data_IF_290524896581
#
_entry.id   IF_290524896581
#
_cell.length_a   1.000
_cell.length_b   1.000
_cell.length_c   1.000
_cell.angle_alpha   90.00
_cell.angle_beta   90.00
_cell.angle_gamma   90.00
#
_symmetry.space_group_name_H-M   'P 1'
#
loop_
_entity.id
_entity.type
_entity.pdbx_description
1 polymer ?
#
# COMPACT_ATOMS: atom_id res chain seq x y z
N UNK A 1 13.43 -24.43 2.20
CA UNK A 1 14.35 -24.75 0.98
C UNK A 1 15.44 -23.24 1.33
N UNK A 2 16.38 -23.16 1.75
CA UNK A 2 16.85 -21.77 1.69
C UNK A 2 17.46 -21.61 0.47
N UNK A 3 17.06 -20.56 -0.08
CA UNK A 3 17.76 -19.69 -0.88
C UNK A 3 19.02 -19.25 -1.02
N UNK A 4 20.01 -19.19 -1.78
CA UNK A 4 21.59 -18.83 -1.74
C UNK A 4 22.24 -18.05 -1.66
N UNK A 5 20.90 -16.79 -0.96
CA UNK A 5 21.08 -14.95 -1.27
C UNK A 5 22.53 -15.05 -0.09
N UNK A 6 23.55 -14.28 -0.78
CA UNK A 6 24.28 -13.66 0.54
C UNK A 6 23.61 -12.98 1.53
N UNK A 7 24.01 -12.98 3.00
CA UNK A 7 23.83 -12.71 3.96
C UNK A 7 23.68 -10.86 3.86
N UNK A 8 24.51 -10.41 3.11
CA UNK A 8 24.39 -8.96 2.83
C UNK A 8 22.91 -8.69 1.44
N UNK A 9 22.73 -9.47 0.46
CA UNK A 9 21.11 -9.30 -0.12
C UNK A 9 20.77 -8.80 0.56
N UNK A 10 20.17 -10.59 1.28
CA UNK A 10 19.07 -10.68 2.14
C UNK A 10 18.66 -9.65 2.77
N UNK A 11 19.84 -8.95 3.65
CA UNK A 11 19.30 -7.55 4.88
C UNK A 11 19.57 -6.37 3.84
N UNK A 12 20.09 -6.14 2.54
CA UNK A 12 19.54 -5.49 1.30
C UNK A 12 18.10 -5.41 0.96
N UNK A 13 17.66 -6.29 0.49
CA UNK A 13 16.60 -7.18 0.41
C UNK A 13 15.47 -6.57 1.44
N UNK A 14 15.24 -6.92 2.34
CA UNK A 14 14.71 -6.94 3.79
C UNK A 14 14.36 -5.70 3.91
N UNK A 15 15.70 -4.81 3.88
CA UNK A 15 15.46 -3.01 3.93
C UNK A 15 14.57 -2.38 2.77
N UNK A 16 14.83 -3.02 1.56
CA UNK A 16 13.83 -2.20 0.54
C UNK A 16 12.54 -2.61 0.71
N UNK A 17 11.98 -3.97 1.44
CA UNK A 17 10.64 -4.43 0.70
C UNK A 17 9.56 -3.74 2.40
N UNK A 18 10.50 -3.49 3.65
CA UNK A 18 10.19 -2.44 5.01
C UNK A 18 10.07 -1.28 4.22
N UNK A 19 10.83 -0.44 3.28
CA UNK A 19 10.51 1.01 3.17
C UNK A 19 9.71 1.27 2.01
N UNK A 20 9.86 0.28 1.09
CA UNK A 20 8.79 0.17 0.34
C UNK A 20 7.54 -0.34 0.90
N UNK A 21 6.95 -0.76 1.73
CA UNK A 21 5.89 -0.87 3.01
C UNK A 21 5.35 0.27 3.21
N UNK A 22 6.31 0.77 3.84
CA UNK A 22 6.16 2.22 4.80
C UNK A 22 5.29 3.25 3.29
N UNK A 23 6.84 3.30 2.38
CA UNK A 23 6.11 4.12 1.43
C UNK A 23 5.04 4.00 0.77
N UNK A 24 4.40 2.81 0.49
CA UNK A 24 3.47 2.43 0.49
C UNK A 24 2.14 3.08 1.01
N UNK A 25 2.03 2.97 2.42
CA UNK A 25 0.98 3.25 3.22
C UNK A 25 1.06 4.98 3.09
N UNK A 26 2.17 5.53 2.97
CA UNK A 26 2.23 6.90 3.10
C UNK A 26 1.28 7.49 1.18
N UNK A 27 1.77 6.76 0.28
CA UNK A 27 0.99 7.38 -0.98
C UNK A 27 -0.17 6.66 -0.83
N UNK A 28 -0.72 5.57 -0.62
CA UNK A 28 -2.10 5.69 -0.19
C UNK A 28 -3.19 6.12 0.51
N UNK A 29 -2.52 6.49 2.04
CA UNK A 29 -3.11 7.31 2.96
C UNK A 29 -3.54 8.82 2.66
N UNK A 30 -2.25 9.57 1.89
CA UNK A 30 -2.22 10.77 1.56
C UNK A 30 -2.69 11.00 -0.04
N UNK A 31 -3.19 9.70 -0.84
CA UNK A 31 -4.29 9.90 -1.19
C UNK A 31 -5.78 10.12 -1.06
N UNK A 32 -5.92 9.66 0.06
CA UNK A 32 -7.34 10.05 0.48
C UNK A 32 -7.12 11.19 1.65
N UNK A 33 -6.43 11.81 1.95
CA UNK A 33 -6.63 13.29 2.75
C UNK A 33 -7.43 14.41 1.83
N UNK A 34 -7.69 14.16 0.69
CA UNK A 34 -8.51 15.24 0.47
C UNK A 34 -7.86 15.69 -0.40
N UNK A 35 -6.62 16.37 -0.22
CA UNK A 35 -6.24 17.61 -1.07
C UNK A 35 -4.97 16.99 -2.39
N UNK A 36 -4.58 17.79 -2.91
CA UNK A 36 -3.77 17.38 -3.78
C UNK A 36 -2.32 17.73 -3.55
N UNK A 37 -1.74 16.58 -3.44
CA UNK A 37 -0.11 16.57 -3.61
C UNK A 37 0.82 16.27 -4.48
N UNK A 38 1.55 17.58 -4.13
CA UNK A 38 2.68 18.15 -5.23
C UNK A 38 4.48 18.13 -4.52
N UNK A 39 4.99 17.46 -4.98
CA UNK A 39 6.55 17.18 -4.11
C UNK A 39 7.73 17.52 -5.70
N UNK A 40 8.56 18.40 -4.90
CA UNK A 40 9.39 18.80 -6.04
C UNK A 40 10.69 17.39 -6.42
N UNK A 41 11.16 17.73 -7.12
CA UNK A 41 12.49 16.99 -7.92
C UNK A 41 13.78 17.45 -7.28
N UNK A 42 14.69 16.94 -6.74
CA UNK A 42 16.44 17.17 -5.87
C UNK A 42 17.30 16.46 -6.91
N UNK A 43 18.18 17.12 -6.93
CA UNK A 43 19.84 16.36 -7.54
C UNK A 43 20.35 16.06 -6.60
N UNK A 44 19.95 16.11 -6.16
CA UNK A 44 20.79 16.49 -4.22
C UNK A 44 19.71 15.54 -3.14
N UNK A 45 19.70 14.30 -3.28
CA UNK A 45 18.60 13.05 -2.44
C UNK A 45 19.17 13.59 -1.40
N UNK A 46 18.13 13.22 -0.26
CA UNK A 46 18.11 12.87 0.94
C UNK A 46 18.55 12.02 1.68
N UNK A 47 18.82 11.49 2.29
CA UNK A 47 19.17 10.02 3.12
C UNK A 47 17.64 9.35 3.25
N UNK A 48 16.95 9.98 3.18
CA UNK A 48 14.90 9.79 3.41
C UNK A 48 14.52 9.48 2.39
N UNK A 49 14.79 10.01 0.79
CA UNK A 49 14.18 9.96 -0.26
C UNK A 49 14.59 8.13 -1.03
N UNK A 50 13.63 7.60 -0.21
CA UNK A 50 13.98 6.16 -0.72
C UNK A 50 13.21 5.96 -2.24
N UNK A 51 13.57 4.88 -2.71
CA UNK A 51 13.23 4.72 -4.39
C UNK A 51 13.54 5.69 -4.79
N UNK A 52 14.16 6.65 -5.17
CA UNK A 52 14.40 7.95 -5.91
C UNK A 52 13.28 8.68 -5.94
N UNK A 53 12.04 9.07 -5.26
CA UNK A 53 10.91 9.58 -5.19
C UNK A 53 10.91 10.11 -4.23
N UNK A 54 10.70 11.67 -4.36
CA UNK A 54 9.74 12.53 -3.32
C UNK A 54 8.72 12.36 -2.55
N UNK A 55 8.32 11.62 -1.50
CA UNK A 55 7.29 11.08 -1.14
C UNK A 55 7.52 11.46 0.63
N UNK A 56 7.06 12.50 0.93
CA UNK A 56 7.33 12.99 2.52
C UNK A 56 6.72 11.98 3.30
N UNK A 57 7.04 12.13 4.32
CA UNK A 57 6.31 10.65 5.50
C UNK A 57 5.48 12.02 6.62
N UNK A 58 4.26 10.98 6.46
CA UNK A 58 3.41 11.80 7.80
C UNK A 58 4.30 10.99 9.26
N UNK A 59 4.38 11.35 10.09
CA UNK A 59 4.52 10.98 11.21
C UNK A 59 3.85 9.51 11.85
N UNK A 60 2.59 10.38 11.92
CA UNK A 60 1.56 9.53 12.54
C UNK A 60 1.27 8.28 11.88
N UNK A 61 0.94 8.46 10.37
CA UNK A 61 0.99 7.19 9.67
C UNK A 61 2.15 6.71 9.35
N UNK A 62 3.24 6.75 9.95
CA UNK A 62 4.74 6.04 10.19
C UNK A 62 4.27 5.54 10.96
N UNK A 63 3.72 5.80 12.34
CA UNK A 63 3.86 5.27 13.47
C UNK A 63 2.98 4.37 13.57
N UNK A 64 2.08 4.64 12.81
CA UNK A 64 0.62 3.16 12.42
C UNK A 64 1.41 1.98 11.76
N UNK A 65 2.10 2.55 10.41
CA UNK A 65 2.48 1.63 9.93
C UNK A 65 3.51 0.74 10.70
N UNK A 66 4.34 0.87 11.37
CA UNK A 66 5.26 0.90 12.10
C UNK A 66 4.84 -0.31 12.98
N UNK A 67 3.75 -0.15 13.75
CA UNK A 67 3.25 -0.54 14.58
C UNK A 67 2.19 -1.84 14.07
N UNK A 68 1.67 -1.59 12.75
CA UNK A 68 0.76 -2.54 12.43
C UNK A 68 1.87 -3.91 12.04
N UNK A 69 2.83 -3.92 11.31
CA UNK A 69 4.22 -4.63 11.35
C UNK A 69 4.64 -5.27 11.96
N UNK A 70 4.82 -4.42 13.44
CA UNK A 70 5.56 -4.92 14.47
C UNK A 70 6.70 -5.69 14.16
N UNK A 71 7.52 -4.75 13.43
CA UNK A 71 8.84 -5.36 13.08
C UNK A 71 8.99 -6.14 12.22
N UNK A 72 7.70 -6.89 11.75
CA UNK A 72 7.48 -8.21 10.30
C UNK A 72 7.84 -7.46 9.29
N UNK A 73 7.95 -7.89 8.24
CA UNK A 73 7.92 -7.81 6.42
C UNK A 73 6.79 -8.76 6.06
N UNK A 74 5.77 -8.08 5.12
CA UNK A 74 5.35 -8.82 4.06
C UNK A 74 5.98 -10.48 3.67
N UNK A 75 5.06 -11.23 3.87
CA UNK A 75 5.83 -12.63 3.63
C UNK A 75 4.88 -13.58 2.87
N UNK A 76 5.29 -14.69 2.40
CA UNK A 76 4.29 -15.79 2.06
C UNK A 76 2.99 -16.07 3.28
N UNK A 77 1.82 -15.91 2.97
CA UNK A 77 0.45 -16.55 3.76
C UNK A 77 0.63 -14.95 5.02
N UNK A 78 1.47 -13.88 4.93
CA UNK A 78 1.19 -12.66 5.52
C UNK A 78 1.24 -11.78 4.71
N UNK A 79 0.46 -10.56 5.00
CA UNK A 79 0.21 -9.30 4.24
C UNK A 79 -0.23 -8.76 4.47
N UNK A 80 0.63 -7.16 4.48
CA UNK A 80 0.30 -5.61 4.66
C UNK A 80 -1.09 -5.19 4.31
N UNK A 81 -2.05 -5.16 5.06
CA UNK A 81 -3.55 -4.21 4.16
C UNK A 81 -3.27 -2.69 5.01
N UNK A 82 -3.75 -2.12 3.99
CA UNK A 82 -4.60 -0.76 3.99
C UNK A 82 -5.88 -0.94 3.85
N UNK A 83 -6.71 -0.78 4.60
CA UNK A 83 -8.56 -0.65 4.30
C UNK A 83 -8.46 1.03 4.69
N UNK A 84 -9.04 1.61 3.57
CA UNK A 84 -9.78 2.73 3.70
C UNK A 84 -11.44 2.51 3.79
N UNK A 85 -12.12 3.64 4.61
CA UNK A 85 -13.32 3.52 5.04
C UNK A 85 -13.69 4.70 5.11
N UNK A 86 -14.37 4.80 5.11
CA UNK A 86 -15.99 6.36 4.92
C UNK A 86 -16.84 5.97 5.95
N UNK A 87 -16.64 7.26 7.11
CA UNK A 87 -17.71 7.23 8.17
C UNK A 87 -18.91 8.52 8.36
N UNK A 88 -20.09 8.46 8.15
CA UNK A 88 -20.93 9.11 8.26
C UNK A 88 -21.08 10.31 9.79
N UNK A 89 -21.63 11.40 9.46
CA UNK A 89 -22.04 12.12 11.08
C UNK A 89 -22.95 11.53 11.55
N UNK A 90 -23.57 10.88 11.10
CA UNK A 90 -24.63 9.69 11.76
C UNK A 90 -23.88 8.55 12.82
N UNK A 91 -22.88 8.09 12.40
CA UNK A 91 -21.78 7.09 12.62
C UNK A 91 -21.73 5.77 12.05
N UNK A 92 -22.26 5.59 11.02
CA UNK A 92 -22.12 4.57 10.01
C UNK A 92 -20.55 4.40 9.58
N UNK A 93 -20.31 3.26 9.30
CA UNK A 93 -19.15 3.10 8.70
C UNK A 93 -19.62 2.19 7.67
N UNK A 94 -18.47 2.50 6.14
CA UNK A 94 -18.58 1.73 5.02
C UNK A 94 -17.07 1.50 4.59
N UNK A 95 -16.53 0.24 4.14
CA UNK A 95 -15.33 -0.32 3.67
C UNK A 95 -15.36 0.70 2.27
N UNK A 96 -14.68 1.35 1.57
CA UNK A 96 -14.61 1.19 0.37
C UNK A 96 -13.17 1.07 -0.18
N UNK A 97 -11.69 0.29 -0.01
CA UNK A 97 -11.21 -0.46 -0.15
C UNK A 97 -10.06 -0.88 0.71
N UNK A 98 -9.41 -1.98 0.01
CA UNK A 98 -8.76 -2.84 0.66
C UNK A 98 -7.55 -2.77 -0.38
N UNK A 99 -6.35 -2.31 0.06
CA UNK A 99 -4.94 -2.00 -0.30
C UNK A 99 -3.99 -3.57 -0.07
N UNK A 100 -3.66 -4.39 -0.64
CA UNK A 100 -2.82 -5.35 -0.05
C UNK A 100 -1.51 -5.60 -0.86
N UNK A 101 -0.39 -5.61 0.29
CA UNK A 101 0.59 -6.08 -0.20
C UNK A 101 1.29 -7.15 0.33
N UNK A 102 1.65 -8.20 -0.96
CA UNK A 102 1.29 -9.91 -0.39
C UNK A 102 2.67 -9.84 -1.40
N UNK A 103 2.74 -11.24 -0.62
CA UNK A 103 4.19 -12.05 -0.91
C UNK A 103 3.63 -13.55 -1.64
N UNK A 104 4.22 -13.59 -2.62
CA UNK A 104 4.09 -15.10 -3.22
C UNK A 104 4.96 -16.16 -3.02
N UNK A 105 5.28 -17.68 -3.07
CA UNK A 105 6.34 -18.18 -3.39
C UNK A 105 6.92 -18.05 -4.97
N UNK A 106 6.26 -17.74 -5.73
CA UNK A 106 6.95 -17.53 -6.90
C UNK A 106 8.61 -16.78 -6.97
N UNK A 107 9.47 -17.75 -6.78
CA UNK A 107 10.95 -16.40 -6.74
C UNK A 107 11.98 -16.54 -8.05
N UNK A 108 12.31 -15.19 -8.25
CA UNK A 108 13.03 -14.87 -9.67
C UNK A 108 14.31 -15.05 -8.92
N UNK A 109 15.14 -16.42 -9.20
CA UNK A 109 16.37 -16.66 -8.50
C UNK A 109 17.35 -15.75 -8.72
N UNK A 110 17.52 -15.52 -10.18
CA UNK A 110 18.81 -15.58 -11.17
C UNK A 110 18.78 -13.51 -11.18
N UNK A 111 17.55 -13.01 -10.60
CA UNK A 111 17.72 -11.38 -9.66
C UNK A 111 18.97 -11.14 -9.02
N UNK A 112 19.68 -9.88 -9.92
CA UNK A 112 20.20 -9.16 -8.72
C UNK A 112 19.40 -8.83 -7.95
N UNK A 113 19.69 -8.58 -6.65
CA UNK A 113 19.08 -7.68 -5.32
C UNK A 113 19.56 -6.69 -5.63
N UNK A 114 20.49 -5.87 -5.67
CA UNK A 114 20.42 -5.18 -6.12
C UNK A 114 19.77 -3.65 -6.67
N UNK A 115 20.65 -2.93 -7.52
CA UNK A 115 19.77 -1.81 -8.43
C UNK A 115 18.32 -2.57 -8.45
N UNK A 116 18.11 -3.69 -9.23
CA UNK A 116 17.11 -3.90 -9.92
C UNK A 116 15.74 -3.96 -9.48
N UNK A 117 15.79 -4.70 -7.95
CA UNK A 117 15.26 -4.98 -7.07
C UNK A 117 14.30 -3.99 -6.64
N UNK A 118 15.39 -3.04 -6.22
CA UNK A 118 15.11 -1.47 -5.98
C UNK A 118 14.37 -0.57 -6.85
N UNK A 119 14.57 -0.32 -8.33
CA UNK A 119 14.16 0.18 -9.62
C UNK A 119 12.99 -0.22 -9.61
N UNK A 120 12.44 -2.00 -9.63
CA UNK A 120 11.30 -2.44 -9.86
C UNK A 120 10.16 -1.63 -8.87
N UNK A 121 11.06 -1.91 -7.55
CA UNK A 121 9.89 -1.22 -6.30
C UNK A 121 9.86 -0.04 -6.51
N UNK A 122 10.58 0.89 -7.28
CA UNK A 122 10.53 2.72 -7.40
C UNK A 122 9.61 2.93 -8.60
N UNK A 123 9.20 1.55 -9.55
CA UNK A 123 8.37 1.44 -10.83
C UNK A 123 7.35 0.98 -10.09
N UNK A 124 6.91 0.51 -9.02
CA UNK A 124 5.57 -0.41 -8.72
C UNK A 124 5.31 0.81 -7.95
N UNK A 125 6.06 1.98 -7.05
CA UNK A 125 5.40 2.77 -6.30
C UNK A 125 4.81 3.93 -7.52
N UNK A 126 5.20 4.73 -8.48
CA UNK A 126 4.73 5.11 -9.56
C UNK A 126 3.47 3.99 -9.97
N UNK A 127 3.70 3.37 -10.77
CA UNK A 127 2.31 2.65 -10.66
C UNK A 127 1.41 2.93 -9.51
N UNK A 128 1.10 2.50 -8.36
CA UNK A 128 0.75 3.16 -7.31
C UNK A 128 0.37 4.66 -6.74
N UNK A 129 0.78 4.89 -7.10
CA UNK A 129 0.46 6.53 -7.93
C UNK A 129 -0.48 7.25 -8.63
N UNK A 130 -0.43 6.15 -9.65
CA UNK A 130 -1.35 6.60 -10.97
C UNK A 130 -2.68 5.96 -10.10
N UNK A 131 -2.75 4.34 -9.34
CA UNK A 131 -3.51 3.90 -9.30
C UNK A 131 -4.85 4.25 -8.21
N UNK A 132 -3.85 4.78 -7.20
CA UNK A 132 -4.79 5.55 -6.18
C UNK A 132 -5.55 6.87 -6.70
N UNK A 133 -5.37 7.58 -7.51
CA UNK A 133 -5.71 8.66 -8.25
C UNK A 133 -7.34 7.99 -8.99
N UNK A 134 -7.25 6.71 -9.50
CA UNK A 134 -8.55 6.39 -10.81
C UNK A 134 -9.33 5.68 -10.26
N UNK A 135 -9.38 4.64 -8.66
CA UNK A 135 -10.65 4.33 -7.73
C UNK A 135 -11.45 5.28 -8.08
N UNK A 136 -12.89 4.65 -7.65
CA UNK A 136 -14.08 5.40 -6.79
C UNK A 136 -13.89 6.03 -5.60
N UNK A 137 -12.55 5.67 -4.63
CA UNK A 137 -12.80 6.11 -3.73
C UNK A 137 -11.49 7.11 -3.50
N UNK A 138 -11.06 8.07 -4.83
CA UNK A 138 -10.32 8.93 -4.97
C UNK A 138 -11.08 10.00 -5.08
N UNK A 139 -12.43 10.32 -6.19
CA UNK A 139 -13.28 10.88 -5.86
C UNK A 139 -13.92 11.67 -4.82
N UNK A 140 -14.02 10.52 -4.02
CA UNK A 140 -15.08 10.65 -2.39
C UNK A 140 -14.12 11.29 -1.30
N UNK A 141 -13.07 11.21 -1.22
CA UNK A 141 -11.46 11.37 -0.58
C UNK A 141 -11.75 13.07 -0.47
N UNK A 142 -11.79 13.38 -2.16
CA UNK A 142 -11.42 14.75 -2.60
C UNK A 142 -13.02 15.51 -2.40
N UNK A 143 -14.34 15.04 -1.71
CA UNK A 143 -15.35 15.65 -0.95
C UNK A 143 -15.65 15.66 0.23
N UNK A 144 -14.61 15.12 0.87
CA UNK A 144 -14.75 14.62 2.29
C UNK A 144 -15.36 15.94 3.08
N UNK A 145 -15.87 16.22 4.29
CA UNK A 145 -15.90 17.22 5.08
C UNK A 145 -17.39 17.08 6.40
N UNK A 146 -18.69 18.40 6.00
CA UNK A 146 -19.23 17.79 7.16
C UNK A 146 -20.13 16.43 7.23
N UNK A 147 -20.60 15.50 6.15
CA UNK A 147 -21.36 14.57 5.56
C UNK A 147 -20.37 13.43 6.17
N UNK A 148 -18.98 13.43 5.53
CA UNK A 148 -18.38 11.65 5.99
C UNK A 148 -16.92 11.94 5.98
N UNK A 149 -16.42 11.42 6.60
CA UNK A 149 -14.71 11.34 6.70
C UNK A 149 -13.84 10.30 5.95
N UNK A 150 -13.26 10.06 5.32
CA UNK A 150 -12.59 8.90 5.17
C UNK A 150 -11.51 8.89 6.16
N UNK A 151 -11.63 7.34 6.62
CA UNK A 151 -10.40 6.44 7.87
C UNK A 151 -9.76 5.89 7.02
N UNK A 152 -8.94 5.46 7.60
CA UNK A 152 -7.86 4.13 7.11
C UNK A 152 -7.25 3.48 8.63
N UNK A 153 -7.39 2.38 8.01
CA UNK A 153 -6.71 1.36 8.70
C UNK A 153 -5.80 0.45 8.45
N UNK A 154 -4.50 0.40 9.29
CA UNK A 154 -3.10 -0.34 8.48
C UNK A 154 -3.23 -1.86 9.56
N UNK A 155 -3.20 -2.94 9.19
CA UNK A 155 -3.23 -4.37 9.45
C UNK A 155 -2.07 -5.20 8.91
N UNK A 156 -1.76 -6.16 9.76
CA UNK A 156 -1.04 -7.12 9.46
C UNK A 156 -1.16 -8.89 9.27
N UNK A 157 -1.52 -9.05 8.46
CA UNK A 157 -2.20 -10.32 8.50
C UNK A 157 -3.16 -10.64 7.45
N UNK A 158 -3.65 -11.47 7.44
CA UNK A 158 -5.55 -12.03 6.55
C UNK A 158 -5.92 -10.94 5.87
N UNK A 159 -6.42 -10.92 4.35
CA UNK A 159 -7.00 -10.10 3.97
C UNK A 159 -8.62 -9.98 3.83
N UNK A 160 -9.36 -9.46 4.62
CA UNK A 160 -10.71 -8.72 5.16
C UNK A 160 -11.50 -8.76 3.76
N UNK A 161 -11.84 -9.15 2.99
CA UNK A 161 -12.73 -8.52 1.80
C UNK A 161 -14.16 -8.47 2.21
N UNK A 162 -14.65 -9.26 2.83
CA UNK A 162 -16.22 -9.16 3.66
C UNK A 162 -16.97 -7.89 3.64
N UNK A 163 -16.51 -6.80 4.33
CA UNK A 163 -16.84 -5.77 4.42
C UNK A 163 -16.67 -4.64 2.90
N UNK A 164 -16.15 -5.02 2.17
CA UNK A 164 -16.62 -4.50 0.52
C UNK A 164 -17.93 -5.19 -0.20
N UNK A 165 -18.74 -6.06 0.69
CA UNK A 165 -19.70 -6.61 -0.12
C UNK A 165 -19.88 -7.48 -1.30
N UNK A 166 -20.97 -7.60 -1.83
CA UNK A 166 -21.13 -8.29 -3.49
C UNK A 166 -20.71 -7.27 -4.09
N UNK A 167 -20.01 -7.43 -5.41
CA UNK A 167 -19.95 -6.86 -6.90
C UNK A 167 -18.35 -5.51 -6.37
N UNK A 168 -18.04 -6.06 -5.61
CA UNK A 168 -16.44 -4.89 -5.57
C UNK A 168 -15.96 -5.67 -6.47
N UNK A 169 -14.89 -4.80 -7.16
CA UNK A 169 -13.93 -5.06 -8.10
C UNK A 169 -12.54 -5.39 -7.40
N UNK A 170 -11.68 -5.93 -8.06
CA UNK A 170 -10.13 -5.90 -7.90
C UNK A 170 -9.46 -5.02 -8.82
N UNK A 171 -8.11 -4.35 -8.48
CA UNK A 171 -7.04 -3.82 -9.52
C UNK A 171 -5.83 -4.22 -9.02
N UNK A 172 -4.89 -5.03 -9.65
CA UNK A 172 -3.62 -5.08 -9.72
C UNK A 172 -2.67 -3.47 -10.36
N UNK A 173 -2.07 -2.82 -9.14
CA UNK A 173 -1.01 -2.35 -9.28
C UNK A 173 -0.10 -2.94 -10.30
N UNK A 174 0.56 -3.93 -9.67
CA UNK A 174 1.71 -4.64 -9.94
C UNK A 174 2.30 -5.22 -9.56
N UNK A 175 3.33 -6.35 -9.69
CA UNK A 175 4.37 -7.33 -9.30
C UNK A 175 5.72 -7.01 -9.52
N UNK A 176 6.55 -7.28 -8.65
CA UNK A 176 7.95 -7.25 -8.23
C UNK A 176 8.41 -8.64 -7.70
N UNK A 177 9.19 -9.88 -8.85
CA UNK A 177 10.12 -10.75 -8.78
C UNK A 177 11.29 -10.29 -7.84
N UNK A 178 11.57 -11.46 -6.48
CA UNK A 178 12.47 -11.16 -5.81
C UNK A 178 13.56 -12.70 -5.86
N UNK A 179 14.32 -13.37 -5.20
CA UNK A 179 14.82 -14.09 -4.86
C UNK A 179 14.14 -14.91 -4.01
N UNK A 180 13.23 -14.09 -2.81
CA UNK A 180 12.62 -15.11 -1.75
C UNK A 180 11.07 -14.81 -2.13
N UNK A 181 10.68 -14.17 -3.24
CA UNK A 181 9.42 -15.06 -3.50
C UNK A 181 8.58 -13.12 -4.47
N UNK A 182 7.93 -13.15 -4.75
CA UNK A 182 7.65 -12.56 -5.62
C UNK A 182 6.02 -11.41 -4.76
N UNK A 183 6.50 -9.86 -4.35
CA UNK A 183 5.86 -8.57 -4.19
C UNK A 183 4.03 -8.45 -5.32
N UNK A 184 3.00 -8.75 -4.29
CA UNK A 184 2.00 -8.10 -5.64
C UNK A 184 1.91 -7.41 -4.79
N UNK A 185 1.12 -6.21 -5.00
CA UNK A 185 0.48 -4.78 -4.61
C UNK A 185 -0.88 -4.68 -5.51
N UNK A 186 -1.96 -4.96 -4.56
CA UNK A 186 -3.48 -5.17 -4.99
C UNK A 186 -4.43 -3.96 -4.52
N UNK A 187 -5.43 -4.07 -5.13
CA UNK A 187 -6.66 -2.89 -4.25
C UNK A 187 -7.98 -3.77 -5.00
N UNK A 188 -8.64 -3.93 -4.02
CA UNK A 188 -9.92 -4.47 -3.70
C UNK A 188 -10.89 -3.01 -3.73
N UNK A 189 -11.82 -3.09 -4.19
CA UNK A 189 -12.54 -1.62 -4.27
C UNK A 189 -14.01 -1.92 -4.14
N UNK A 190 -14.98 -1.18 -3.37
CA UNK A 190 -16.23 -1.26 -3.38
C UNK A 190 -17.03 -0.43 -4.71
N UNK A 191 -17.63 -0.70 -5.69
CA UNK A 191 -18.37 -0.58 -6.79
C UNK A 191 -19.65 0.67 -6.53
N UNK A 192 -20.54 -0.46 -5.82
CA UNK A 192 -21.55 0.31 -5.32
C UNK A 192 -21.99 0.70 -3.79
N UNK A 193 -21.82 1.80 -3.86
CA UNK A 193 -21.60 2.89 -2.43
C UNK A 193 -23.23 2.89 -1.59
N UNK A 194 -24.49 2.64 -1.68
CA UNK A 194 -25.76 2.38 -1.44
C UNK A 194 -25.15 1.79 0.01
N UNK A 195 -25.82 2.83 0.92
CA UNK A 195 -26.12 2.36 2.45
C UNK A 195 -27.05 1.06 2.12
N UNK A 196 -27.08 -0.33 2.12
CA UNK A 196 -28.28 -0.87 2.31
C UNK A 196 -29.33 -0.50 3.43
N UNK A 197 -30.10 0.56 3.34
CA UNK A 197 -31.40 0.67 3.80
C UNK A 197 -32.00 -0.78 4.45
N UNK A 198 -31.23 -1.08 5.46
CA UNK A 198 -32.22 -2.14 6.60
C UNK A 198 -33.94 -1.60 7.02
N UNK A 199 -34.65 -1.62 5.84
CA UNK A 199 -36.31 -1.42 6.06
C UNK A 199 -36.22 -2.40 6.70
#
# INVERSE_FOLDING_TARGET
MDSDLSPQDRKDLDKFVKFFALKAVQVIVQARLGDKICTRSSSSPTGSDWFNLAIKDIPEVTQEAKKALSGQLPAVGRSMCVEISLKTSEGDSMELEIWCLEMNEKCDRDIKVSYTVYNRLSLLLKSLLAVTRVTPAYRLSRKQGHEYVILYRIYFGDVQLLGLKEGFQAVRVGTVGTPIGTLTLTCAYRTNLAFMSTR
#
